data_IF_071326385836
#
_entry.id   IF_071326385836
#
_cell.length_a   1.000
_cell.length_b   1.000
_cell.length_c   1.000
_cell.angle_alpha   90.00
_cell.angle_beta   90.00
_cell.angle_gamma   90.00
#
_symmetry.space_group_name_H-M   'P 1'
#
loop_
_entity.id
_entity.type
_entity.pdbx_description
1 polymer ?
#
# COMPACT_ATOMS: atom_id res chain seq x y z
N UNK A 1 -60.83 46.78 -7.15
CA UNK A 1 -60.08 47.60 -7.92
C UNK A 1 -58.84 46.38 -7.92
N UNK A 2 -58.26 45.65 -8.90
CA UNK A 2 -57.31 46.07 -9.94
C UNK A 2 -55.75 45.17 -9.28
N UNK A 3 -55.57 43.88 -9.20
CA UNK A 3 -54.98 42.88 -10.27
C UNK A 3 -53.03 43.67 -10.34
N UNK A 4 -52.48 42.98 -9.98
CA UNK A 4 -51.00 42.44 -10.60
C UNK A 4 -50.86 40.93 -9.64
N UNK A 5 -50.32 40.00 -9.28
CA UNK A 5 -49.94 39.27 -10.54
C UNK A 5 -48.52 39.26 -11.42
N UNK A 6 -47.68 38.27 -11.68
CA UNK A 6 -46.81 37.39 -12.25
C UNK A 6 -45.73 37.34 -11.45
N UNK A 7 -45.18 35.96 -10.30
CA UNK A 7 -44.38 34.49 -11.53
C UNK A 7 -43.03 35.07 -11.51
N UNK A 8 -42.55 34.37 -10.41
CA UNK A 8 -41.11 33.76 -10.37
C UNK A 8 -40.82 32.99 -9.06
N UNK A 9 -40.30 32.17 -9.15
CA UNK A 9 -40.42 30.69 -10.08
C UNK A 9 -39.08 30.33 -10.34
N UNK A 10 -38.59 29.55 -9.16
CA UNK A 10 -37.80 28.40 -8.86
C UNK A 10 -37.31 28.49 -7.52
N UNK A 11 -38.12 26.85 -6.59
CA UNK A 11 -36.90 26.48 -5.89
C UNK A 11 -35.89 26.10 -6.11
N UNK A 12 -34.95 26.90 -5.19
CA UNK A 12 -33.17 25.87 -5.79
C UNK A 12 -33.03 25.40 -4.47
N UNK A 13 -33.58 24.28 -4.67
CA UNK A 13 -32.94 22.74 -4.07
C UNK A 13 -31.53 22.98 -4.28
N UNK A 14 -30.43 23.65 -3.39
CA UNK A 14 -28.97 23.10 -3.66
C UNK A 14 -29.06 22.17 -3.17
N UNK A 15 -28.46 21.22 -4.35
CA UNK A 15 -27.86 19.54 -4.26
C UNK A 15 -26.63 19.76 -3.70
N UNK A 16 -26.80 19.71 -2.25
CA UNK A 16 -25.29 19.69 -1.60
C UNK A 16 -24.91 18.15 -1.77
N UNK A 17 -24.26 18.21 -3.33
CA UNK A 17 -23.08 17.11 -3.61
C UNK A 17 -22.16 17.12 -2.58
N UNK A 18 -22.16 16.98 -1.07
CA UNK A 18 -21.40 16.59 -0.49
C UNK A 18 -20.34 15.66 -0.42
N UNK A 19 -19.27 16.18 -1.48
CA UNK A 19 -17.98 15.12 -1.69
C UNK A 19 -17.89 13.73 -0.58
N UNK A 20 -18.28 12.78 -0.69
CA UNK A 20 -18.10 11.86 0.27
C UNK A 20 -16.43 11.38 -0.02
N UNK A 21 -15.86 11.12 1.20
CA UNK A 21 -14.88 10.83 1.62
C UNK A 21 -13.62 9.77 0.44
N UNK A 22 -14.56 9.29 -0.91
CA UNK A 22 -14.12 7.78 -1.16
C UNK A 22 -14.74 8.19 -2.50
N UNK A 23 -15.12 8.79 -3.35
CA UNK A 23 -14.76 9.06 -5.05
C UNK A 23 -13.89 9.36 -5.50
N UNK A 24 -12.99 8.34 -4.99
CA UNK A 24 -11.66 8.29 -5.72
C UNK A 24 -12.06 6.80 -6.53
N UNK A 25 -12.45 7.11 -7.81
CA UNK A 25 -12.64 6.42 -9.07
C UNK A 25 -11.29 6.40 -9.36
N UNK A 26 -10.75 5.49 -9.30
CA UNK A 26 -9.33 4.90 -10.13
C UNK A 26 -9.75 5.57 -11.89
N UNK A 27 -9.65 6.75 -11.94
CA UNK A 27 -10.01 7.17 -13.40
C UNK A 27 -9.70 6.15 -14.40
N UNK A 28 -10.19 5.80 -15.41
CA UNK A 28 -9.96 5.43 -16.79
C UNK A 28 -8.98 5.96 -17.46
N UNK A 29 -7.69 5.05 -18.15
CA UNK A 29 -6.53 5.97 -18.32
C UNK A 29 -6.74 7.49 -18.82
N UNK A 30 -6.88 8.24 -18.58
CA UNK A 30 -6.42 9.93 -18.86
C UNK A 30 -5.19 9.77 -19.84
N UNK A 31 -5.36 9.47 -21.39
CA UNK A 31 -3.99 10.44 -22.09
C UNK A 31 -3.12 10.60 -22.02
N UNK A 32 -2.54 11.55 -21.16
CA UNK A 32 -1.73 12.24 -20.76
C UNK A 32 -0.40 11.97 -20.31
N UNK A 33 0.66 11.11 -20.84
CA UNK A 33 1.71 10.56 -20.12
C UNK A 33 2.68 11.59 -19.62
N UNK A 34 2.19 11.83 -18.34
CA UNK A 34 2.99 12.42 -17.23
C UNK A 34 3.59 10.84 -16.64
N UNK A 35 4.09 10.15 -16.87
CA UNK A 35 4.66 8.85 -16.59
C UNK A 35 5.84 9.08 -15.60
N UNK A 36 5.75 9.37 -14.19
CA UNK A 36 6.28 8.60 -12.96
C UNK A 36 6.87 7.39 -13.87
N UNK A 37 8.67 7.64 -13.85
CA UNK A 37 8.92 6.38 -14.80
C UNK A 37 9.00 5.23 -13.76
N UNK A 38 9.36 5.42 -12.49
CA UNK A 38 9.26 4.39 -11.29
C UNK A 38 7.88 3.88 -11.04
N UNK A 39 6.41 4.51 -11.33
CA UNK A 39 5.32 3.99 -11.05
C UNK A 39 4.93 2.85 -12.48
N UNK A 40 5.23 3.37 -13.62
CA UNK A 40 5.08 2.73 -14.53
C UNK A 40 6.09 1.00 -14.49
N UNK A 41 7.06 1.21 -13.71
CA UNK A 41 7.96 0.43 -13.41
C UNK A 41 7.48 -1.00 -12.78
N UNK A 42 6.59 0.09 -11.62
CA UNK A 42 5.63 -0.96 -9.99
C UNK A 42 4.83 -1.65 -10.76
N UNK A 43 3.64 -0.59 -11.97
CA UNK A 43 2.63 -1.08 -12.32
C UNK A 43 2.90 -2.97 -13.01
N UNK A 44 4.06 -2.91 -13.74
CA UNK A 44 4.72 -3.78 -14.62
C UNK A 44 5.17 -5.08 -13.61
N UNK A 45 5.96 -4.77 -12.72
CA UNK A 45 6.70 -5.82 -12.10
C UNK A 45 6.56 -6.40 -10.84
N UNK A 46 5.32 -5.55 -10.12
CA UNK A 46 4.50 -5.67 -9.01
C UNK A 46 3.47 -7.20 -9.50
N UNK A 47 3.07 -8.51 -7.95
CA UNK A 47 3.08 -9.44 -8.13
C UNK A 47 1.86 -8.98 -8.81
N UNK A 48 0.97 -10.25 -10.05
CA UNK A 48 -0.16 -9.99 -10.46
C UNK A 48 -0.74 -10.23 -9.70
N UNK A 49 -2.33 -9.33 -9.78
CA UNK A 49 -3.65 -9.34 -9.13
C UNK A 49 -4.44 -10.61 -9.93
N UNK A 50 -4.89 -11.37 -9.06
CA UNK A 50 -5.67 -12.96 -9.31
C UNK A 50 -7.55 -12.34 -9.54
N UNK A 51 -7.71 -13.10 -9.97
CA UNK A 51 -9.12 -12.50 -10.39
C UNK A 51 -9.77 -13.90 -10.53
N UNK A 52 -11.31 -13.49 -9.63
CA UNK A 52 -12.09 -14.59 -9.19
C UNK A 52 -13.60 -14.11 -9.33
N UNK A 53 -14.73 -14.66 -9.64
CA UNK A 53 -16.06 -14.55 -9.91
C UNK A 53 -17.07 -14.58 -8.34
N UNK A 54 -17.75 -13.71 -7.91
CA UNK A 54 -18.57 -14.16 -6.89
C UNK A 54 -20.09 -14.25 -7.13
N UNK A 55 -20.68 -15.11 -6.46
CA UNK A 55 -22.29 -14.83 -6.33
C UNK A 55 -22.83 -13.79 -5.30
N UNK A 56 -23.40 -12.91 -5.83
CA UNK A 56 -23.83 -11.47 -4.38
C UNK A 56 -24.93 -12.13 -4.16
N UNK A 57 -25.02 -12.25 -2.64
CA UNK A 57 -26.37 -12.31 -2.04
C UNK A 57 -25.96 -13.56 -0.75
N UNK A 58 -25.00 -14.46 -1.26
CA UNK A 58 -24.22 -15.72 -0.31
C UNK A 58 -23.20 -15.30 0.34
N UNK A 59 -23.09 -16.35 1.33
CA UNK A 59 -21.35 -16.57 1.86
C UNK A 59 -20.36 -17.22 1.17
N UNK A 60 -19.53 -16.56 0.62
CA UNK A 60 -18.35 -17.36 0.33
C UNK A 60 -16.73 -16.97 0.23
N UNK A 61 -16.06 -18.44 0.51
CA UNK A 61 -14.49 -17.89 0.28
C UNK A 61 -14.29 -18.41 -0.92
N UNK A 62 -13.21 -17.53 -1.27
CA UNK A 62 -11.86 -17.69 -2.40
C UNK A 62 -10.84 -17.77 -1.19
N UNK A 63 -10.16 -18.63 -2.38
CA UNK A 63 -8.99 -19.19 -2.04
C UNK A 63 -7.42 -18.66 -3.00
N UNK A 64 -6.50 -17.89 -2.45
CA UNK A 64 -5.56 -17.06 -3.46
C UNK A 64 -4.58 -18.35 -3.69
N UNK A 65 -3.85 -18.44 -4.80
CA UNK A 65 -2.36 -18.88 -5.06
C UNK A 65 -1.19 -18.68 -3.97
N UNK A 66 -1.30 -17.57 -3.07
CA UNK A 66 -0.86 -17.40 -2.20
C UNK A 66 -1.01 -17.67 -0.68
N UNK A 67 -2.17 -18.91 -0.80
CA UNK A 67 -2.42 -19.57 0.32
C UNK A 67 -3.88 -18.95 0.98
N UNK A 68 -3.86 -17.63 1.00
CA UNK A 68 -4.80 -17.10 1.66
C UNK A 68 -5.97 -17.36 2.00
N UNK A 69 -7.25 -17.76 2.76
CA UNK A 69 -8.69 -17.79 2.18
C UNK A 69 -9.37 -16.66 2.55
N UNK A 70 -10.46 -15.90 1.70
CA UNK A 70 -11.12 -14.21 2.08
C UNK A 70 -12.52 -14.53 2.36
N UNK A 71 -13.23 -14.56 3.04
CA UNK A 71 -14.76 -14.95 3.21
C UNK A 71 -15.35 -13.84 2.87
N UNK A 72 -15.96 -13.72 1.97
CA UNK A 72 -17.04 -12.12 1.83
C UNK A 72 -18.18 -12.85 2.22
N UNK A 73 -19.02 -12.23 3.13
CA UNK A 73 -20.48 -12.22 4.35
C UNK A 73 -21.34 -11.72 2.78
N UNK A 74 -22.34 -13.18 3.09
CA UNK A 74 -23.81 -12.61 2.24
C UNK A 74 -24.62 -11.60 2.65
N UNK A 75 -24.83 -10.90 1.30
CA UNK A 75 -25.53 -9.43 1.26
C UNK A 75 -24.78 -8.39 1.52
N UNK A 76 -23.25 -8.32 1.98
CA UNK A 76 -22.14 -7.64 2.52
C UNK A 76 -21.44 -6.54 1.76
N UNK A 77 -21.96 -6.84 0.37
CA UNK A 77 -21.44 -5.72 -0.80
C UNK A 77 -22.47 -4.58 -1.33
N UNK A 78 -21.93 -3.66 -1.11
CA UNK A 78 -23.59 -2.02 -1.31
C UNK A 78 -22.49 -1.73 -3.14
N UNK A 79 -23.53 -1.16 -3.48
CA UNK A 79 -23.45 -0.30 -5.03
C UNK A 79 -22.87 1.29 -4.11
N UNK A 80 -22.65 1.98 -5.04
CA UNK A 80 -22.46 3.37 -4.73
C UNK A 80 -23.47 4.29 -4.14
N UNK A 81 -24.64 3.88 -4.99
CA UNK A 81 -25.96 4.39 -4.11
C UNK A 81 -26.51 3.73 -2.47
N UNK A 82 -25.65 2.92 -2.29
CA UNK A 82 -26.41 1.87 -0.67
C UNK A 82 -26.92 0.96 -1.31
N UNK A 83 -27.47 0.35 -1.78
CA UNK A 83 -28.10 -0.31 -2.52
C UNK A 83 -27.56 -1.72 -1.70
N UNK A 84 -27.97 -3.04 -1.83
CA UNK A 84 -27.17 -3.98 -1.73
C UNK A 84 -27.05 -4.22 -3.07
N UNK A 85 -25.61 -4.64 -3.60
CA UNK A 85 -25.49 -5.30 -4.56
C UNK A 85 -25.72 -7.13 -4.64
N UNK A 86 -26.35 -7.54 -5.81
CA UNK A 86 -27.22 -8.63 -6.72
C UNK A 86 -26.73 -9.36 -7.95
N UNK A 87 -26.92 -10.17 -8.54
CA UNK A 87 -25.93 -11.24 -9.35
C UNK A 87 -24.95 -11.55 -9.22
N UNK A 88 -23.90 -11.22 -9.98
CA UNK A 88 -22.38 -11.18 -9.57
C UNK A 88 -21.71 -10.55 -9.53
N UNK A 89 -20.39 -10.47 -9.46
CA UNK A 89 -19.20 -9.40 -8.89
C UNK A 89 -17.84 -10.13 -9.88
N UNK A 90 -17.04 -9.46 -10.22
CA UNK A 90 -15.38 -9.57 -10.05
C UNK A 90 -14.55 -9.28 -8.49
N UNK A 91 -14.04 -10.03 -8.23
CA UNK A 91 -13.38 -9.82 -7.11
C UNK A 91 -11.64 -9.93 -7.35
N UNK A 92 -10.74 -9.18 -7.26
CA UNK A 92 -8.83 -8.74 -7.82
C UNK A 92 -8.71 -8.90 -6.27
N UNK A 93 -7.61 -9.53 -6.27
CA UNK A 93 -6.61 -9.90 -5.38
C UNK A 93 -5.65 -9.65 -5.15
N UNK A 94 -4.49 -8.95 -4.63
CA UNK A 94 -3.06 -8.72 -4.95
C UNK A 94 -2.47 -9.37 -3.36
N UNK A 95 -1.45 -9.85 -3.69
CA UNK A 95 -1.27 -10.49 -2.16
C UNK A 95 0.68 -9.86 -2.22
N UNK A 96 1.38 -9.56 -1.08
CA UNK A 96 2.76 -9.08 -1.12
C UNK A 96 3.21 -9.45 0.43
N UNK A 97 3.86 -10.74 0.21
CA UNK A 97 4.92 -11.46 1.90
C UNK A 97 6.36 -11.39 1.77
N UNK A 98 6.86 -10.28 1.04
CA UNK A 98 8.32 -10.59 0.34
C UNK A 98 8.87 -9.09 0.43
N UNK A 99 9.85 -9.35 0.93
CA UNK A 99 10.35 -7.59 0.68
C UNK A 99 11.02 -7.01 -0.53
N UNK A 100 11.45 -8.20 -1.49
CA UNK A 100 11.01 -8.14 -2.88
C UNK A 100 10.02 -7.27 -3.63
N UNK A 101 8.77 -8.06 -3.40
CA UNK A 101 7.18 -7.71 -3.69
C UNK A 101 7.28 -6.45 -3.06
N UNK A 102 7.24 -6.10 -2.19
CA UNK A 102 7.49 -5.04 -1.58
C UNK A 102 7.83 -3.54 -2.40
N UNK A 103 8.93 -4.09 -2.67
CA UNK A 103 9.92 -2.77 -3.33
C UNK A 103 9.44 -3.29 -5.07
N UNK A 104 9.21 -4.22 -5.44
CA UNK A 104 8.70 -4.11 -6.86
C UNK A 104 7.36 -3.37 -6.63
N UNK A 105 6.48 -3.37 -6.14
CA UNK A 105 4.74 -3.20 -5.78
C UNK A 105 5.17 -1.17 -5.74
N UNK A 106 6.40 -1.08 -4.90
CA UNK A 106 6.74 0.07 -4.32
C UNK A 106 5.39 0.40 -2.75
N UNK A 107 4.93 -0.82 -2.24
CA UNK A 107 4.02 -1.10 -1.21
C UNK A 107 5.41 -1.11 -0.22
N UNK A 108 6.09 -0.39 0.77
CA UNK A 108 6.24 -0.43 1.63
C UNK A 108 5.95 -0.47 3.68
N UNK A 109 6.05 -1.39 4.18
CA UNK A 109 5.83 -1.24 5.84
C UNK A 109 5.82 -0.25 7.12
N UNK A 110 6.08 1.24 6.11
CA UNK A 110 6.29 1.98 7.07
C UNK A 110 5.02 2.86 7.40
N UNK A 111 4.50 2.69 8.33
CA UNK A 111 3.55 4.14 8.62
C UNK A 111 3.18 5.31 8.37
N UNK A 112 2.46 6.41 8.14
CA UNK A 112 2.16 7.64 7.85
C UNK A 112 3.10 8.27 8.77
N UNK A 113 3.32 8.33 9.56
CA UNK A 113 4.22 9.30 10.32
C UNK A 113 5.50 8.93 10.18
N UNK A 114 6.74 9.45 10.55
CA UNK A 114 8.22 9.51 10.00
C UNK A 114 8.88 8.75 11.14
N UNK A 115 9.47 7.66 11.20
CA UNK A 115 10.48 7.04 11.98
C UNK A 115 10.17 5.87 11.78
N UNK A 116 8.66 5.53 12.34
CA UNK A 116 8.33 3.96 12.58
C UNK A 116 7.95 2.73 11.52
N UNK A 117 8.37 1.46 11.34
CA UNK A 117 8.41 0.89 10.70
C UNK A 117 7.49 -0.44 11.40
N UNK A 118 7.11 -1.22 9.94
CA UNK A 118 6.75 -3.25 10.35
C UNK A 118 7.30 -3.53 10.20
N UNK A 119 7.48 -5.11 10.66
CA UNK A 119 7.27 -6.00 10.26
C UNK A 119 5.87 -6.83 9.53
N UNK A 120 6.16 -7.31 8.32
CA UNK A 120 5.24 -7.81 7.66
C UNK A 120 4.77 -9.58 7.85
N UNK A 121 3.26 -9.45 8.37
CA UNK A 121 2.90 -10.76 7.82
C UNK A 121 1.96 -10.95 6.43
N UNK A 122 1.83 -9.95 5.87
CA UNK A 122 1.34 -9.77 4.93
C UNK A 122 0.42 -8.72 4.00
N UNK A 123 0.48 -8.16 3.59
CA UNK A 123 0.13 -6.87 2.12
C UNK A 123 -1.03 -7.10 1.69
N UNK A 124 -2.09 -6.98 1.39
CA UNK A 124 -3.76 -7.14 0.62
C UNK A 124 -4.32 -6.04 -0.15
N UNK A 125 -4.40 -5.85 -1.64
CA UNK A 125 -4.84 -5.13 -2.04
C UNK A 125 -6.26 -6.27 -2.73
N UNK A 126 -7.03 -5.68 -2.03
CA UNK A 126 -8.67 -6.15 -2.32
C UNK A 126 -9.21 -5.53 -3.09
N UNK A 127 -10.22 -5.68 -4.30
CA UNK A 127 -11.56 -4.69 -5.14
C UNK A 127 -12.12 -5.61 -5.39
N UNK A 128 -13.35 -5.46 -6.15
CA UNK A 128 -14.74 -5.81 -6.07
C UNK A 128 -15.16 -5.27 -7.24
N UNK A 129 -15.88 -5.34 -8.11
CA UNK A 129 -15.87 -5.26 -9.23
C UNK A 129 -17.30 -5.40 -9.67
N UNK A 130 -18.64 -4.63 -9.67
CA UNK A 130 -19.93 -5.37 -10.78
C UNK A 130 -19.85 -4.50 -12.35
N UNK A 131 -19.45 -5.35 -12.93
CA UNK A 131 -19.00 -4.74 -14.52
C UNK A 131 -18.15 -3.64 -14.46
N UNK A 132 -18.63 -1.95 -14.45
CA UNK A 132 -17.82 -0.85 -14.26
C UNK A 132 -17.94 -0.49 -12.99
N UNK A 133 -18.51 -0.76 -12.01
CA UNK A 133 -19.24 -0.02 -10.54
C UNK A 133 -18.47 -0.81 -9.81
N UNK A 134 -17.81 0.02 -8.94
CA UNK A 134 -16.69 -0.33 -7.84
C UNK A 134 -17.67 -0.77 -6.61
N UNK A 135 -18.01 -1.85 -6.32
CA UNK A 135 -18.29 -2.11 -5.11
C UNK A 135 -17.61 -1.44 -3.74
N UNK A 136 -18.35 -1.00 -2.68
CA UNK A 136 -18.00 -1.73 -1.32
C UNK A 136 -18.71 -2.62 -0.30
N UNK A 137 -17.85 -2.59 1.09
CA UNK A 137 -18.66 -3.38 2.10
C UNK A 137 -19.43 -2.64 2.27
N UNK A 138 -21.32 -3.16 2.97
CA UNK A 138 -21.90 -2.46 4.28
C UNK A 138 -20.96 -2.41 5.61
N UNK A 139 -21.29 -0.85 6.03
CA UNK A 139 -21.07 -0.44 6.91
C UNK A 139 -21.26 -1.81 8.31
N UNK A 140 -20.53 -1.88 9.25
CA UNK A 140 -20.57 -3.24 10.17
C UNK A 140 -20.18 -4.40 9.82
N UNK A 141 -20.25 -5.09 8.80
CA UNK A 141 -19.79 -5.90 7.96
C UNK A 141 -18.08 -5.91 7.93
N UNK A 142 -17.37 -7.60 7.35
CA UNK A 142 -15.76 -7.72 7.83
C UNK A 142 -16.13 -8.63 6.31
N UNK A 143 -14.96 -8.33 5.77
CA UNK A 143 -14.20 -9.72 5.24
C UNK A 143 -13.27 -10.55 6.11
N UNK A 144 -13.71 -12.05 6.65
CA UNK A 144 -12.74 -12.65 7.21
C UNK A 144 -11.53 -13.19 6.20
N UNK A 145 -10.28 -12.86 6.75
CA UNK A 145 -9.17 -13.28 6.01
C UNK A 145 -8.70 -14.29 7.13
N UNK A 146 -7.93 -15.47 6.53
CA UNK A 146 -6.97 -16.55 7.17
C UNK A 146 -5.86 -15.89 5.96
N UNK A 147 -4.40 -15.45 6.58
CA UNK A 147 -3.31 -15.95 5.76
C UNK A 147 -2.45 -17.08 6.19
N UNK A 148 -1.78 -17.17 5.10
CA UNK A 148 -0.58 -17.99 5.60
C UNK A 148 0.44 -16.86 7.02
N UNK A 149 0.76 -17.56 7.89
CA UNK A 149 2.47 -16.69 8.45
C UNK A 149 3.92 -17.24 7.72
N UNK A 150 4.07 -15.42 7.21
CA UNK A 150 5.52 -15.69 6.49
C UNK A 150 6.28 -16.80 7.42
N UNK A 151 7.12 -17.09 6.27
CA UNK A 151 8.51 -18.22 7.29
C UNK A 151 9.72 -17.52 7.83
N UNK A 152 9.94 -17.97 8.99
CA UNK A 152 10.62 -17.54 9.92
C UNK A 152 11.30 -16.26 10.17
N UNK A 153 10.03 -15.78 11.01
CA UNK A 153 10.19 -14.26 11.39
C UNK A 153 9.36 -14.82 12.62
N UNK A 154 9.72 -14.21 13.90
CA UNK A 154 8.92 -13.78 15.06
C UNK A 154 7.59 -12.74 14.16
N UNK A 155 6.73 -12.79 14.19
CA UNK A 155 5.77 -12.12 13.77
C UNK A 155 4.17 -12.29 14.24
N UNK A 156 4.48 -12.71 15.38
CA UNK A 156 3.09 -12.97 16.94
C UNK A 156 2.22 -11.81 17.34
N UNK A 157 2.68 -10.88 16.81
CA UNK A 157 2.30 -9.15 17.31
C UNK A 157 1.45 -8.74 16.55
N UNK A 158 0.84 -9.17 15.54
CA UNK A 158 0.40 -8.17 14.19
C UNK A 158 -1.12 -7.79 14.65
N UNK A 159 -1.43 -6.75 14.21
CA UNK A 159 -2.77 -6.18 14.23
C UNK A 159 -2.94 -5.53 12.61
N UNK A 160 -4.51 -5.13 12.44
CA UNK A 160 -4.33 -4.89 11.19
C UNK A 160 -4.46 -3.15 10.84
N UNK A 161 -3.86 -2.74 9.74
CA UNK A 161 -3.53 -1.86 9.20
C UNK A 161 -4.58 -1.47 7.90
N UNK A 162 -4.52 -0.21 7.17
CA UNK A 162 -5.38 -0.15 6.32
C UNK A 162 -3.69 1.14 5.32
N UNK A 163 -4.33 1.60 4.15
CA UNK A 163 -4.04 2.76 3.97
C UNK A 163 -4.62 4.29 3.71
N UNK A 164 -4.51 5.57 4.33
CA UNK A 164 -5.23 6.21 4.63
C UNK A 164 -5.65 7.03 3.02
N UNK A 165 -7.06 6.77 2.67
CA UNK A 165 -7.88 7.79 1.13
C UNK A 165 -6.74 9.04 1.30
N UNK A 166 -6.80 9.94 2.11
CA UNK A 166 -5.67 11.08 1.45
C UNK A 166 -4.55 11.31 1.38
N UNK A 167 -3.68 9.97 1.56
CA UNK A 167 -2.37 9.95 1.46
C UNK A 167 -1.83 9.37 -0.23
N UNK A 168 -2.79 8.87 -1.00
CA UNK A 168 -2.79 8.80 -2.12
C UNK A 168 -2.20 9.68 -3.37
N UNK A 169 -1.72 10.57 -3.04
CA UNK A 169 -1.30 11.90 -3.65
C UNK A 169 0.12 12.06 -3.84
N UNK A 170 0.87 11.30 -3.13
CA UNK A 170 2.27 11.05 -3.34
C UNK A 170 2.76 9.67 -3.19
N UNK A 171 4.01 9.94 -3.94
CA UNK A 171 4.45 8.19 -4.55
C UNK A 171 4.82 6.96 -3.79
N UNK A 172 3.77 6.97 -2.00
CA UNK A 172 3.64 5.89 -1.57
C UNK A 172 2.83 6.52 -0.10
N UNK A 173 1.80 5.64 0.03
CA UNK A 173 0.99 5.77 1.83
C UNK A 173 1.83 4.95 2.21
N UNK A 174 2.23 5.71 3.80
CA UNK A 174 1.84 4.55 4.64
C UNK A 174 1.05 3.92 4.96
N UNK A 175 1.07 3.18 6.15
CA UNK A 175 -0.12 2.66 6.94
C UNK A 175 -0.41 3.27 8.20
N UNK A 176 -2.00 3.36 8.48
CA UNK A 176 -2.43 3.40 9.47
C UNK A 176 -2.91 2.26 10.30
N UNK A 177 -3.12 2.80 11.92
CA UNK A 177 -3.67 1.19 12.73
C UNK A 177 -5.07 1.62 12.29
N UNK A 178 -5.60 0.15 11.71
CA UNK A 178 -6.99 0.35 11.39
C UNK A 178 -7.84 0.15 12.77
N UNK A 179 -7.63 -1.14 13.90
CA UNK A 179 -7.82 -1.76 14.93
C UNK A 179 -6.69 -1.35 15.50
N UNK A 180 -6.89 -1.51 17.22
CA UNK A 180 -6.38 -1.79 18.67
C UNK A 180 -6.25 -3.34 18.81
N UNK A 181 -7.16 -4.81 17.70
CA UNK A 181 -7.44 -5.31 18.04
C UNK A 181 -6.24 -6.27 17.82
N UNK A 182 -5.72 -7.27 18.44
CA UNK A 182 -4.95 -8.28 17.66
C UNK A 182 -5.24 -9.21 16.53
N UNK A 183 -4.36 -9.29 15.78
CA UNK A 183 -4.89 -10.51 14.87
C UNK A 183 -4.55 -11.40 15.28
N UNK A 184 -5.91 -12.45 15.13
CA UNK A 184 -5.33 -14.23 16.25
C UNK A 184 -3.93 -14.94 15.35
N UNK A 185 -3.40 -15.51 15.58
CA UNK A 185 -2.36 -16.48 15.01
C UNK A 185 -2.97 -17.60 15.85
N UNK A 186 -3.07 -18.62 14.92
CA UNK A 186 -3.47 -20.21 14.69
C UNK A 186 -1.91 -20.54 14.24
N UNK A 187 -2.09 -22.12 13.98
CA UNK A 187 -0.74 -22.37 13.99
C UNK A 187 -0.83 -22.46 12.23
N UNK A 188 0.20 -22.00 11.99
CA UNK A 188 0.87 -22.03 10.36
C UNK A 188 -0.31 -20.83 9.82
N UNK A 189 -1.38 -20.22 10.26
CA UNK A 189 -2.34 -19.05 9.85
C UNK A 189 -2.33 -17.39 10.75
N UNK A 190 -2.25 -16.85 10.23
CA UNK A 190 -3.38 -15.78 10.88
C UNK A 190 -4.56 -15.92 10.59
N UNK A 191 -5.26 -14.71 11.46
CA UNK A 191 -6.51 -14.92 10.91
C UNK A 191 -7.07 -13.52 11.61
N UNK A 192 -8.23 -12.55 10.79
CA UNK A 192 -8.28 -11.13 10.77
C UNK A 192 -10.05 -11.13 10.39
N UNK A 193 -10.18 -10.12 10.84
CA UNK A 193 -11.56 -9.26 9.67
C UNK A 193 -11.07 -7.93 9.47
N UNK A 194 -10.80 -7.90 8.22
CA UNK A 194 -10.80 -6.38 7.62
C UNK A 194 -12.06 -5.92 7.71
N UNK A 195 -12.09 -4.49 8.27
CA UNK A 195 -13.25 -3.95 8.85
C UNK A 195 -13.72 -2.59 7.12
N UNK A 196 -14.22 -3.39 6.28
CA UNK A 196 -14.19 -2.57 4.90
C UNK A 196 -15.15 -0.94 5.08
N UNK A 197 -14.68 -0.36 5.70
CA UNK A 197 -15.59 1.17 5.19
C UNK A 197 -14.97 1.19 3.58
N UNK A 198 -13.85 0.67 3.06
CA UNK A 198 -13.79 0.45 1.43
C UNK A 198 -12.88 -0.49 1.56
N UNK A 199 -13.46 -1.32 0.11
CA UNK A 199 -12.34 -2.19 -0.61
C UNK A 199 -11.05 -1.61 -0.60
N UNK A 200 -9.79 -2.13 -0.49
CA UNK A 200 -8.93 -1.46 -0.91
C UNK A 200 -7.58 -2.06 -0.20
N UNK A 201 -6.66 -1.52 0.16
CA UNK A 201 -5.17 -1.89 0.76
C UNK A 201 -5.32 -2.07 2.20
N UNK A 202 -4.76 -3.61 2.77
CA UNK A 202 -4.63 -3.63 4.09
C UNK A 202 -3.60 -4.40 4.21
N UNK A 203 -2.88 -4.44 5.85
CA UNK A 203 -1.96 -5.30 6.02
C UNK A 203 -2.04 -5.78 7.51
N UNK A 204 -1.56 -7.04 7.40
CA UNK A 204 -1.28 -7.77 8.84
C UNK A 204 0.39 -7.42 9.53
N UNK A 205 -0.19 -6.37 10.30
CA UNK A 205 1.71 -6.17 10.38
C UNK A 205 1.96 -5.74 11.83
N UNK A 206 3.11 -5.66 12.46
CA UNK A 206 3.21 -5.49 13.82
C UNK A 206 4.68 -4.19 13.87
N UNK A 207 4.74 -3.80 14.85
CA UNK A 207 5.50 -2.49 15.40
C UNK A 207 6.60 -3.31 14.68
N UNK A 208 7.91 -3.07 14.94
CA UNK A 208 9.09 -3.40 14.72
C UNK A 208 9.87 -3.69 16.06
N UNK A 209 9.53 -4.64 16.69
CA UNK A 209 9.53 -5.04 18.26
C UNK A 209 11.30 -4.96 18.52
N UNK A 210 12.31 -5.47 17.61
CA UNK A 210 13.53 -5.99 17.99
C UNK A 210 14.64 -4.76 18.37
N UNK A 211 14.20 -3.54 18.04
CA UNK A 211 14.87 -2.30 18.44
C UNK A 211 14.08 -1.10 19.26
N UNK A 212 13.04 -1.36 20.11
CA UNK A 212 11.96 -0.67 20.32
C UNK A 212 12.94 0.28 21.27
N UNK A 213 13.48 0.04 22.51
CA UNK A 213 14.53 -0.05 23.17
C UNK A 213 15.28 1.04 23.16
N UNK A 214 15.97 1.13 21.42
CA UNK A 214 17.03 1.99 21.31
C UNK A 214 16.64 3.01 20.81
N UNK A 215 17.89 4.17 21.26
CA UNK A 215 17.81 5.46 20.14
C UNK A 215 17.53 5.61 19.23
N UNK A 216 16.83 6.31 18.61
CA UNK A 216 16.41 7.21 17.38
C UNK A 216 17.06 7.40 16.68
N UNK A 217 18.33 7.58 15.69
CA UNK A 217 19.09 8.20 15.19
C UNK A 217 19.02 8.81 13.70
N UNK A 218 19.18 9.85 13.20
CA UNK A 218 18.62 10.22 11.93
C UNK A 218 20.20 9.90 10.65
N UNK A 219 19.41 8.86 9.37
CA UNK A 219 20.64 8.25 8.43
C UNK A 219 20.07 9.54 7.35
N UNK A 220 21.27 9.74 6.81
CA UNK A 220 21.48 10.03 5.26
C UNK A 220 22.10 9.22 3.97
N UNK A 221 21.06 9.01 3.50
CA UNK A 221 21.47 7.99 1.96
C UNK A 221 21.53 9.46 0.90
N UNK A 222 22.42 9.62 0.04
CA UNK A 222 23.25 10.47 -0.73
C UNK A 222 22.50 9.81 -2.07
N UNK A 223 22.02 10.62 -3.16
CA UNK A 223 22.11 10.36 -4.52
C UNK A 223 22.40 11.47 -5.37
N UNK A 224 22.33 10.83 -6.82
CA UNK A 224 23.16 11.84 -7.60
C UNK A 224 22.07 12.29 -7.93
N UNK A 225 21.87 13.77 -8.05
CA UNK A 225 20.57 14.46 -8.46
C UNK A 225 20.38 14.37 -9.87
N UNK A 226 19.07 14.09 -9.84
CA UNK A 226 18.46 13.58 -11.55
C UNK A 226 17.42 14.53 -12.29
N UNK A 227 17.85 15.58 -12.96
CA UNK A 227 16.95 16.90 -13.45
C UNK A 227 15.62 16.47 -14.20
N UNK A 228 15.78 15.19 -14.69
CA UNK A 228 14.39 14.55 -15.48
C UNK A 228 14.05 13.39 -14.71
N UNK A 229 14.47 12.58 -13.84
CA UNK A 229 14.32 11.57 -13.01
C UNK A 229 13.16 11.10 -11.75
N UNK A 230 13.15 9.82 -11.88
CA UNK A 230 12.20 9.73 -10.45
C UNK A 230 13.77 8.91 -9.76
N UNK A 231 13.40 8.62 -8.13
CA UNK A 231 14.20 8.23 -7.33
C UNK A 231 13.41 7.93 -6.32
N UNK A 232 13.61 6.40 -6.24
CA UNK A 232 13.16 5.13 -4.62
C UNK A 232 14.46 5.09 -3.97
N UNK A 233 14.04 5.39 -2.75
CA UNK A 233 15.18 4.80 -1.69
C UNK A 233 14.26 4.47 -0.70
N UNK A 234 15.10 3.35 -0.57
CA UNK A 234 14.27 2.41 0.87
C UNK A 234 15.41 1.70 1.50
N UNK A 235 15.23 1.14 3.37
CA UNK A 235 16.06 0.91 4.01
C UNK A 235 15.32 -0.57 4.04
N UNK A 236 16.23 -1.53 4.01
CA UNK A 236 15.35 -2.79 4.57
C UNK A 236 16.20 -3.39 5.72
N UNK A 237 15.68 -3.79 7.14
CA UNK A 237 15.88 -4.28 8.28
C UNK A 237 16.29 -6.08 7.60
N UNK A 238 17.87 -6.26 8.25
CA UNK A 238 18.45 -7.64 7.81
C UNK A 238 17.50 -8.74 9.03
N UNK A 239 17.12 -9.50 7.94
CA UNK A 239 16.21 -10.90 9.16
C UNK A 239 15.06 -10.80 9.44
N UNK A 240 14.58 -9.33 9.04
CA UNK A 240 12.98 -9.04 8.92
C UNK A 240 12.37 -8.37 7.71
N UNK A 241 11.08 -8.88 7.50
CA UNK A 241 10.32 -8.90 6.56
C UNK A 241 9.55 -6.92 6.29
N UNK A 242 10.27 -6.61 6.52
CA UNK A 242 9.99 -4.52 6.38
C UNK A 242 10.98 -4.43 5.66
N UNK A 243 10.30 -3.02 5.17
CA UNK A 243 10.51 -2.48 3.92
C UNK A 243 10.06 -0.99 4.55
N UNK A 244 10.95 0.38 4.19
CA UNK A 244 10.95 1.48 5.22
C UNK A 244 10.99 2.23 3.43
N UNK A 245 10.17 3.30 3.53
CA UNK A 245 10.51 4.63 2.33
C UNK A 245 11.12 5.50 2.76
N UNK A 246 11.94 5.90 2.12
CA UNK A 246 12.45 7.30 2.32
C UNK A 246 12.20 8.55 1.47
N UNK A 247 12.09 9.92 2.43
CA UNK A 247 12.04 11.07 1.15
C UNK A 247 13.22 12.08 1.28
N UNK A 248 13.57 12.50 0.11
CA UNK A 248 14.06 13.34 -0.45
C UNK A 248 13.90 14.57 0.69
N UNK A 249 14.64 15.59 1.44
CA UNK A 249 14.92 16.21 2.22
C UNK A 249 15.44 17.72 1.28
N UNK A 250 15.79 17.53 -0.09
CA UNK A 250 15.93 18.66 -0.91
C UNK A 250 14.90 19.02 -2.14
N UNK A 251 14.46 19.90 -3.19
CA UNK A 251 13.95 19.57 -4.29
C UNK A 251 14.45 19.21 -4.87
N UNK A 252 16.17 18.86 -5.35
CA UNK A 252 16.92 18.15 -6.22
C UNK A 252 17.30 16.43 -5.88
N UNK A 253 16.22 16.56 -4.76
CA UNK A 253 16.56 14.55 -4.52
C UNK A 253 17.39 14.40 -4.04
N UNK A 254 18.59 14.85 -3.52
CA UNK A 254 19.73 14.42 -3.34
C UNK A 254 20.17 13.59 -2.23
N UNK A 255 19.13 13.77 -1.22
CA UNK A 255 19.81 13.55 0.03
C UNK A 255 18.39 13.28 0.85
N UNK A 256 18.28 11.70 1.15
CA UNK A 256 17.01 10.80 1.92
C UNK A 256 17.47 10.81 2.93
N UNK A 257 16.72 11.62 4.05
CA UNK A 257 16.63 11.29 5.67
C UNK A 257 15.17 10.36 6.19
N UNK A 258 16.04 9.67 6.88
CA UNK A 258 14.98 9.24 7.96
C UNK A 258 15.54 8.63 9.43
N UNK A 259 14.82 8.82 10.82
CA UNK A 259 15.26 8.51 11.25
C UNK A 259 14.87 7.07 11.86
N UNK A 260 15.57 6.43 12.12
CA UNK A 260 15.90 4.72 12.43
C UNK A 260 16.69 4.24 13.61
N UNK A 261 16.49 3.00 14.87
CA UNK A 261 17.26 2.54 15.29
C UNK A 261 18.56 2.60 15.33
N UNK A 262 19.23 3.43 16.45
CA UNK A 262 20.39 3.12 16.65
C UNK A 262 21.04 1.68 16.71
N UNK A 263 21.72 1.11 16.27
CA UNK A 263 22.75 -0.36 15.90
C UNK A 263 21.61 -1.48 15.24
N UNK A 264 20.65 -0.72 14.48
CA UNK A 264 20.12 -1.51 13.14
C UNK A 264 21.05 -1.88 12.06
N UNK A 265 21.14 -3.15 12.08
CA UNK A 265 21.44 -4.04 10.43
C UNK A 265 20.34 -4.02 9.43
N UNK A 266 20.78 -2.92 8.34
CA UNK A 266 20.10 -2.47 7.53
C UNK A 266 20.80 -2.92 6.00
N UNK A 267 20.02 -2.77 4.92
CA UNK A 267 20.12 -2.81 3.28
C UNK A 267 19.70 -1.64 3.29
N UNK A 268 20.44 -0.40 2.94
CA UNK A 268 19.68 0.58 1.63
C UNK A 268 19.49 -0.07 0.32
N UNK A 269 18.78 0.69 -0.29
CA UNK A 269 17.96 -0.23 -1.77
C UNK A 269 17.52 1.38 -2.62
N UNK A 270 18.55 1.91 -3.37
CA UNK A 270 18.07 3.04 -4.58
C UNK A 270 17.82 2.17 -5.74
N UNK A 271 16.79 2.61 -6.42
CA UNK A 271 16.31 2.72 -7.40
C UNK A 271 15.94 3.80 -8.03
N UNK A 272 16.48 4.00 -9.27
CA UNK A 272 16.50 5.23 -9.96
C UNK A 272 16.10 4.98 -11.34
N UNK A 273 15.38 6.19 -11.89
CA UNK A 273 14.77 6.01 -13.66
C UNK A 273 15.23 7.12 -13.78
N UNK A 274 16.46 7.54 -15.02
CA UNK A 274 17.03 8.42 -15.66
C UNK A 274 17.31 8.89 -17.04
N UNK A 275 15.73 9.40 -17.73
CA UNK A 275 15.82 9.66 -19.09
C UNK A 275 15.48 7.92 -19.54
N UNK A 276 15.03 7.21 -19.02
CA UNK A 276 14.00 6.09 -19.23
C UNK A 276 14.91 4.98 -18.92
N UNK A 277 16.62 5.09 -18.76
CA UNK A 277 17.08 4.71 -18.05
C UNK A 277 17.36 4.00 -16.56
N UNK A 278 16.90 2.52 -16.30
CA UNK A 278 17.34 2.27 -14.82
C UNK A 278 18.35 2.09 -14.34
N UNK A 279 18.34 2.34 -12.85
CA UNK A 279 19.31 2.54 -12.15
C UNK A 279 19.64 1.57 -11.18
N UNK A 280 20.12 0.68 -10.28
CA UNK A 280 19.88 -0.33 -9.32
C UNK A 280 21.12 -0.11 -8.53
N UNK A 281 21.29 -0.08 -6.67
CA UNK A 281 22.20 0.00 -6.40
C UNK A 281 21.87 -0.84 -4.78
N UNK A 282 22.77 -1.63 -4.12
CA UNK A 282 22.04 -1.66 -2.58
C UNK A 282 23.38 -1.68 -1.82
N UNK A 283 23.04 -0.90 -0.16
CA UNK A 283 24.46 -0.93 0.27
C UNK A 283 24.33 -1.92 1.52
N UNK A 284 25.00 -2.61 2.46
CA UNK A 284 24.61 -3.14 4.12
C UNK A 284 25.06 -1.97 5.16
N UNK A 285 24.27 -1.24 5.79
CA UNK A 285 24.71 -0.45 6.73
C UNK A 285 24.78 -0.83 8.63
N UNK A 286 24.90 -0.64 9.40
CA UNK A 286 24.85 -0.40 10.53
C UNK A 286 24.60 0.46 11.07
N UNK A 287 23.08 1.04 11.46
CA UNK A 287 22.61 2.12 11.81
C UNK A 287 23.35 3.17 13.04
N UNK A 288 24.62 4.23 12.91
CA UNK A 288 25.05 5.17 13.92
C UNK A 288 24.37 6.49 13.43
N UNK A 289 24.76 7.16 14.49
CA UNK A 289 24.47 8.62 14.69
C UNK A 289 25.11 9.18 13.70
N UNK A 290 24.28 10.30 12.95
CA UNK A 290 24.89 10.89 11.60
C UNK A 290 25.78 10.29 10.56
N UNK A 291 25.38 9.13 10.42
CA UNK A 291 25.70 8.40 9.22
C UNK A 291 24.55 8.91 8.34
N UNK A 292 25.90 9.10 7.27
CA UNK A 292 25.89 9.52 5.81
C UNK A 292 26.53 8.40 4.71
N UNK A 293 25.81 8.23 3.65
CA UNK A 293 26.43 6.84 2.92
C UNK A 293 25.96 7.46 1.14
N UNK A 294 26.89 6.67 0.20
CA UNK A 294 26.09 7.19 -0.91
C UNK A 294 26.26 5.51 -1.39
N UNK A 295 24.79 4.83 -1.54
CA UNK A 295 24.99 3.87 -2.26
C UNK A 295 25.69 3.55 -3.78
N UNK A 296 26.51 3.13 -4.28
CA UNK A 296 27.10 2.77 -5.90
C UNK A 296 26.07 2.33 -6.51
N UNK A 297 25.02 3.05 -7.84
CA UNK A 297 24.16 2.63 -8.35
C UNK A 297 24.48 2.47 -9.68
N UNK A 298 24.39 1.27 -10.30
CA UNK A 298 24.86 0.73 -11.99
C UNK A 298 23.57 0.90 -12.66
N UNK A 299 24.03 1.14 -14.11
CA UNK A 299 22.52 1.32 -15.02
C UNK A 299 22.39 -0.54 -14.99
N UNK A 300 20.91 -0.46 -15.20
CA UNK A 300 20.47 -2.27 -15.17
C UNK A 300 19.14 -2.59 -16.38
N UNK A 301 19.09 -3.13 -16.67
CA UNK A 301 17.66 -3.67 -17.72
C UNK A 301 16.62 -3.61 -16.75
N UNK A 302 15.67 -3.41 -16.95
CA UNK A 302 14.15 -3.73 -16.35
C UNK A 302 14.49 -5.40 -15.73
N UNK A 303 15.12 -6.22 -16.85
CA UNK A 303 14.80 -7.93 -15.98
C UNK A 303 15.89 -7.85 -15.09
N UNK A 304 16.90 -7.40 -15.16
CA UNK A 304 18.02 -7.45 -14.21
C UNK A 304 17.66 -6.56 -12.58
N UNK A 305 16.64 -5.43 -12.88
CA UNK A 305 16.72 -4.92 -12.03
C UNK A 305 15.81 -5.68 -10.53
N UNK A 306 14.34 -6.13 -12.04
CA UNK A 306 14.13 -7.47 -10.82
C UNK A 306 14.55 -8.26 -10.19
N UNK A 307 15.86 -9.10 -11.18
CA UNK A 307 16.36 -10.04 -10.90
C UNK A 307 17.37 -9.89 -9.73
N UNK A 308 17.62 -8.75 -9.48
CA UNK A 308 18.95 -7.99 -8.48
C UNK A 308 17.66 -7.81 -6.72
N UNK A 309 16.23 -7.06 -7.18
CA UNK A 309 15.72 -6.96 -5.75
C UNK A 309 14.86 -8.31 -5.80
N UNK A 310 14.89 -9.32 -6.45
CA UNK A 310 14.58 -10.93 -5.83
C UNK A 310 15.62 -11.38 -5.22
N UNK A 311 16.74 -11.16 -5.10
CA UNK A 311 17.59 -11.31 -4.32
C UNK A 311 17.60 -10.23 -2.79
N UNK A 312 17.31 -9.68 -2.51
CA UNK A 312 16.78 -9.01 -1.24
C UNK A 312 16.79 -10.00 -0.19
#
# INVERSE_FOLDING_TARGET
>A
MTRYLLLLGAAGLLALAGCRKDDLVECAPTTTPTTLPLADFSRRTSVPAQTFTLALGTSQTITTAGGAALTFPANGLLLPSGAVATGTAQVRIREIYTVPDMVLANVPTNIVRRGDMLVSGGEFNIQVWQNTTRLRLAPSQTVAIQSPVPTAQDTTRQYVWQQPAAVMASDSAGWQLASTQRVQQVPGLYRASLPLDSIGWWNLDQFWHAYYTAGVVQVTIKTTATAAGATRVYLRPVGYNGLVKLWPSTTAGTDWLRNIPAGADMVAVVLQSVNGQLYYGTQRITITSGLVISPVVSPVSEAEAVRLIRQL
#
